data_IF_256298434674
#
_entry.id   IF_256298434674
#
_cell.length_a   1.000
_cell.length_b   1.000
_cell.length_c   1.000
_cell.angle_alpha   90.00
_cell.angle_beta   90.00
_cell.angle_gamma   90.00
#
_symmetry.space_group_name_H-M   'P 1'
#
loop_
_entity.id
_entity.type
_entity.pdbx_description
1 polymer ?
#
# COMPACT_ATOMS: atom_id res chain seq x y z
N UNK A 1 -16.74 -8.50 -60.66
CA UNK A 1 -15.67 -7.63 -60.01
C UNK A 1 -16.13 -6.84 -59.03
N UNK A 2 -17.24 -5.52 -59.05
CA UNK A 2 -17.60 -4.98 -58.14
C UNK A 2 -17.48 -5.33 -56.41
N UNK A 3 -18.21 -6.40 -56.61
CA UNK A 3 -18.33 -6.83 -55.00
C UNK A 3 -16.63 -7.83 -54.59
N UNK A 4 -15.64 -8.20 -55.04
CA UNK A 4 -15.12 -8.69 -54.85
C UNK A 4 -13.62 -7.30 -54.38
N UNK A 5 -13.44 -6.76 -55.00
CA UNK A 5 -12.87 -5.27 -55.04
C UNK A 5 -13.59 -4.30 -53.53
N UNK A 6 -14.45 -4.53 -53.35
CA UNK A 6 -15.29 -3.52 -52.04
C UNK A 6 -14.99 -4.60 -51.20
N UNK A 7 -15.12 -5.91 -51.24
CA UNK A 7 -14.79 -6.91 -50.04
C UNK A 7 -13.37 -6.79 -49.12
N UNK A 8 -12.61 -6.61 -50.23
CA UNK A 8 -11.12 -6.45 -49.93
C UNK A 8 -10.73 -5.37 -48.89
N UNK A 9 -11.26 -4.18 -49.99
CA UNK A 9 -11.05 -2.89 -48.87
C UNK A 9 -11.99 -2.89 -47.84
N UNK A 10 -13.16 -3.23 -48.02
CA UNK A 10 -13.99 -3.15 -46.17
C UNK A 10 -13.35 -4.57 -45.59
N UNK A 11 -12.68 -5.68 -45.59
CA UNK A 11 -11.87 -6.54 -44.77
C UNK A 11 -10.62 -5.59 -44.40
N UNK A 12 -10.04 -4.94 -45.06
CA UNK A 12 -8.97 -4.04 -44.82
C UNK A 12 -9.31 -2.77 -43.73
N UNK A 13 -10.53 -2.20 -44.05
CA UNK A 13 -10.87 -1.54 -42.66
C UNK A 13 -11.57 -1.44 -41.63
N UNK A 14 -12.07 -2.70 -41.73
CA UNK A 14 -12.48 -3.93 -40.68
C UNK A 14 -11.32 -3.76 -40.10
N UNK A 15 -9.84 -4.65 -39.94
CA UNK A 15 -8.77 -5.03 -39.56
C UNK A 15 -8.14 -3.91 -38.96
N UNK A 16 -8.05 -2.44 -39.55
CA UNK A 16 -7.66 -1.41 -38.85
C UNK A 16 -8.30 -1.19 -37.89
N UNK A 17 -10.07 -0.80 -37.60
CA UNK A 17 -10.82 -0.35 -37.04
C UNK A 17 -10.65 -1.63 -35.98
N UNK A 18 -10.30 -2.40 -36.01
CA UNK A 18 -10.12 -3.56 -34.35
C UNK A 18 -9.23 -3.67 -33.75
N UNK A 19 -7.69 -3.46 -34.71
CA UNK A 19 -6.41 -3.11 -34.04
C UNK A 19 -6.90 -1.79 -32.93
N UNK A 20 -7.38 -0.59 -33.51
CA UNK A 20 -7.60 0.37 -32.97
C UNK A 20 -8.46 0.09 -31.84
N UNK A 21 -9.40 -0.49 -31.63
CA UNK A 21 -10.24 -0.67 -30.69
C UNK A 21 -9.44 -1.81 -29.93
N UNK A 22 -8.47 -2.64 -30.24
CA UNK A 22 -7.59 -3.54 -29.25
C UNK A 22 -7.19 -2.45 -28.31
N UNK A 23 -6.40 -1.51 -28.98
CA UNK A 23 -4.84 -0.92 -28.54
C UNK A 23 -6.41 0.17 -27.47
N UNK A 24 -7.76 0.54 -27.69
CA UNK A 24 -7.99 1.39 -26.87
C UNK A 24 -8.71 0.98 -25.67
N UNK A 25 -9.30 -0.67 -25.79
CA UNK A 25 -9.55 -1.61 -24.71
C UNK A 25 -8.51 -2.36 -23.92
N UNK A 26 -7.11 -1.80 -24.28
CA UNK A 26 -6.02 -1.98 -23.25
C UNK A 26 -5.55 -0.94 -22.81
N UNK A 27 -5.75 0.31 -23.28
CA UNK A 27 -5.78 1.66 -22.55
C UNK A 27 -6.66 2.06 -21.54
N UNK A 28 -8.03 1.50 -21.53
CA UNK A 28 -8.61 1.53 -20.27
C UNK A 28 -8.39 0.76 -19.43
N UNK A 29 -7.66 0.10 -19.68
CA UNK A 29 -7.30 -1.18 -18.37
C UNK A 29 -6.69 0.01 -17.29
N UNK A 30 -6.73 -0.54 -15.95
CA UNK A 30 -6.08 0.60 -14.82
C UNK A 30 -4.29 0.14 -14.98
N UNK A 31 -3.67 -0.51 -15.22
CA UNK A 31 -2.65 -1.06 -15.01
C UNK A 31 -1.44 -1.04 -16.45
N UNK A 32 -1.54 0.28 -16.83
CA UNK A 32 -0.79 0.47 -18.06
C UNK A 32 0.56 1.49 -17.78
N UNK A 33 1.87 0.72 -17.84
CA UNK A 33 2.86 1.63 -17.28
C UNK A 33 2.97 3.26 -18.40
N UNK A 34 3.47 4.21 -18.35
CA UNK A 34 3.89 5.24 -19.19
C UNK A 34 4.43 5.08 -19.96
N UNK A 35 5.04 3.84 -20.45
CA UNK A 35 5.87 3.60 -21.87
C UNK A 35 4.67 2.70 -22.83
N UNK A 36 4.13 1.92 -21.69
CA UNK A 36 2.95 1.43 -22.80
C UNK A 36 1.77 2.03 -23.72
N UNK A 37 1.38 3.48 -22.67
CA UNK A 37 0.76 4.10 -22.95
C UNK A 37 0.95 5.13 -24.10
N UNK A 38 2.56 5.55 -24.24
CA UNK A 38 2.66 5.78 -25.12
C UNK A 38 2.85 4.90 -26.37
N UNK A 39 3.12 3.70 -26.26
CA UNK A 39 3.24 2.78 -27.22
C UNK A 39 1.94 2.52 -28.08
N UNK A 40 1.15 2.37 -27.56
CA UNK A 40 -0.25 2.01 -27.80
C UNK A 40 -0.73 3.21 -27.99
N UNK A 41 -0.52 4.80 -27.96
CA UNK A 41 -0.97 5.89 -28.61
C UNK A 41 -0.18 5.88 -29.64
N UNK A 42 0.92 5.27 -29.79
CA UNK A 42 1.57 5.93 -31.13
C UNK A 42 0.54 4.59 -32.24
N UNK A 43 0.57 3.71 -32.29
CA UNK A 43 0.05 2.50 -32.57
C UNK A 43 -0.99 3.29 -33.62
N UNK A 44 -2.02 3.53 -32.31
CA UNK A 44 -3.31 3.98 -32.60
C UNK A 44 -2.85 5.34 -34.02
N UNK A 45 -2.09 6.11 -33.47
CA UNK A 45 -1.66 7.12 -34.48
C UNK A 45 -0.97 6.37 -35.79
N UNK A 46 -0.15 5.16 -35.61
CA UNK A 46 0.23 4.98 -36.73
C UNK A 46 -1.17 4.59 -38.03
N UNK A 47 -1.86 3.60 -37.26
CA UNK A 47 -3.35 2.72 -37.99
C UNK A 47 -4.20 3.97 -38.61
N UNK A 48 -4.25 5.22 -37.60
CA UNK A 48 -5.32 5.96 -38.21
C UNK A 48 -4.52 6.61 -39.81
N UNK A 49 -3.13 7.07 -39.69
CA UNK A 49 -2.11 7.36 -40.56
C UNK A 49 -2.58 6.74 -41.84
N UNK A 50 -2.43 4.94 -41.44
CA UNK A 50 -2.63 4.00 -42.85
C UNK A 50 -3.87 3.72 -42.92
N UNK A 51 -4.76 4.09 -42.67
CA UNK A 51 -6.53 4.27 -43.08
C UNK A 51 -6.83 5.74 -44.06
N UNK A 52 -5.65 6.60 -43.63
CA UNK A 52 -5.74 7.78 -44.09
C UNK A 52 -5.32 7.76 -45.77
N UNK A 53 -4.10 6.94 -46.08
CA UNK A 53 -3.23 6.67 -46.96
C UNK A 53 -3.74 5.69 -47.79
N UNK A 54 -4.28 4.72 -47.44
CA UNK A 54 -5.57 3.71 -47.56
C UNK A 54 -6.62 3.84 -48.29
N UNK A 55 -6.86 5.40 -47.82
CA UNK A 55 -8.51 5.88 -48.18
C UNK A 55 -7.85 6.52 -49.71
N UNK A 56 -7.00 7.40 -49.72
CA UNK A 56 -6.39 8.21 -50.43
C UNK A 56 -5.91 7.38 -51.76
N UNK A 57 -5.13 5.99 -51.73
CA UNK A 57 -4.78 4.96 -52.66
C UNK A 57 -5.99 4.64 -53.42
N UNK A 58 -7.07 3.95 -52.44
CA UNK A 58 -8.82 3.53 -53.53
C UNK A 58 -9.33 4.50 -53.87
N UNK A 59 -8.95 6.36 -54.36
CA UNK A 59 -9.58 6.80 -54.94
C UNK A 59 -8.30 7.18 -55.83
N UNK A 60 -7.22 7.63 -55.96
CA UNK A 60 -6.54 7.87 -56.80
C UNK A 60 -5.89 6.49 -58.14
N UNK A 61 -5.43 5.47 -57.80
CA UNK A 61 -5.37 4.32 -58.36
C UNK A 61 -6.28 4.25 -59.58
N UNK A 62 -5.40 3.66 -61.11
CA UNK A 62 -6.24 3.50 -62.39
C UNK A 62 -6.88 2.10 -62.21
N UNK A 63 -8.15 2.08 -62.65
CA UNK A 63 -9.08 1.45 -62.30
C UNK A 63 -8.57 -0.69 -63.23
N UNK A 64 -7.59 -0.53 -63.69
CA UNK A 64 -6.63 -1.42 -64.20
C UNK A 64 -6.08 -2.19 -63.47
N UNK A 65 -5.41 -1.17 -62.26
CA UNK A 65 -4.36 -2.33 -61.16
C UNK A 65 -4.90 -2.05 -59.99
N UNK A 66 -6.08 -1.71 -59.63
CA UNK A 66 -6.82 -1.36 -58.65
C UNK A 66 -6.95 -2.94 -57.65
N UNK A 67 -7.16 -3.61 -58.12
CA UNK A 67 -7.55 -5.07 -57.42
C UNK A 67 -5.99 -5.61 -56.82
N UNK A 68 -5.25 -6.16 -57.72
CA UNK A 68 -3.73 -6.07 -57.17
C UNK A 68 -3.17 -5.17 -56.44
N UNK A 69 -3.26 -4.12 -56.16
CA UNK A 69 -2.83 -2.80 -55.06
C UNK A 69 -3.78 -3.52 -53.78
N UNK A 70 -4.97 -3.19 -54.12
CA UNK A 70 -5.79 -3.64 -52.71
C UNK A 70 -5.77 -4.78 -52.35
N UNK A 71 -5.15 -6.14 -52.91
CA UNK A 71 -4.47 -7.10 -52.57
C UNK A 71 -3.24 -7.06 -51.48
N UNK A 72 -2.22 -6.16 -52.28
CA UNK A 72 -1.00 -5.96 -51.50
C UNK A 72 -0.82 -5.29 -50.33
N UNK A 73 -2.18 -4.13 -50.33
CA UNK A 73 -2.67 -3.59 -48.87
C UNK A 73 -3.44 -4.28 -47.64
N UNK A 74 -4.30 -4.97 -48.68
CA UNK A 74 -4.92 -6.46 -47.10
C UNK A 74 -3.60 -7.11 -46.97
N UNK A 75 -2.56 -7.67 -47.68
CA UNK A 75 -1.71 -8.25 -47.12
C UNK A 75 -0.97 -7.91 -45.80
N UNK A 76 -0.16 -6.23 -46.65
CA UNK A 76 0.06 -5.74 -45.21
C UNK A 76 -0.34 -5.50 -44.05
N UNK A 77 -1.70 -5.06 -44.18
CA UNK A 77 -1.92 -4.64 -43.20
C UNK A 77 -2.64 -6.09 -42.07
N UNK A 78 -2.89 -7.34 -43.00
CA UNK A 78 -3.01 -8.68 -42.18
C UNK A 78 -1.85 -8.77 -41.41
N UNK A 79 -0.67 -8.92 -41.85
CA UNK A 79 0.90 -9.35 -41.50
C UNK A 79 1.14 -7.99 -40.22
N UNK A 80 0.73 -6.83 -40.73
CA UNK A 80 0.89 -5.83 -39.53
C UNK A 80 0.10 -6.02 -38.11
N UNK A 81 -1.03 -6.60 -38.79
CA UNK A 81 -2.09 -6.73 -37.41
C UNK A 81 -1.71 -7.48 -36.64
N UNK A 82 -1.24 -9.05 -37.14
CA UNK A 82 -0.51 -10.51 -36.79
C UNK A 82 0.70 -9.21 -35.94
N UNK A 83 1.55 -8.72 -36.42
CA UNK A 83 2.62 -8.56 -35.51
C UNK A 83 2.07 -7.94 -34.30
N UNK A 84 1.19 -6.76 -34.40
CA UNK A 84 0.87 -6.32 -33.29
C UNK A 84 -0.05 -6.82 -32.32
N UNK A 85 -0.88 -7.71 -33.11
CA UNK A 85 -1.66 -9.20 -31.71
C UNK A 85 -0.14 -9.33 -31.27
N UNK A 86 0.30 -9.92 -31.65
CA UNK A 86 1.67 -10.63 -31.38
C UNK A 86 1.97 -9.92 -29.90
N UNK A 87 2.27 -8.79 -30.20
CA UNK A 87 3.00 -7.55 -29.46
C UNK A 87 2.02 -7.02 -28.54
N UNK A 88 0.92 -7.29 -28.37
CA UNK A 88 -0.01 -6.73 -27.52
C UNK A 88 0.15 -8.00 -26.72
N UNK A 89 0.00 -9.21 -26.89
CA UNK A 89 -0.08 -10.34 -26.13
C UNK A 89 0.68 -10.53 -25.49
N UNK A 90 2.17 -10.30 -25.44
CA UNK A 90 3.77 -10.66 -25.58
C UNK A 90 4.35 -9.59 -24.48
N UNK A 91 4.03 -8.23 -25.08
CA UNK A 91 4.16 -6.97 -24.21
C UNK A 91 3.56 -7.34 -22.76
N UNK A 92 4.41 -7.31 -21.60
CA UNK A 92 3.87 -7.37 -20.43
C UNK A 92 3.32 -6.55 -19.79
N UNK A 93 1.63 -6.70 -19.95
CA UNK A 93 0.59 -5.63 -19.48
C UNK A 93 0.71 -5.46 -18.26
N UNK A 94 1.04 -6.31 -17.58
CA UNK A 94 1.62 -5.73 -15.76
C UNK A 94 2.53 -5.47 -15.83
N UNK A 95 2.31 -3.48 -15.95
CA UNK A 95 3.52 -2.57 -15.19
C UNK A 95 4.60 -3.80 -14.26
N UNK A 96 5.40 -3.81 -14.25
CA UNK A 96 6.34 -4.16 -13.40
C UNK A 96 6.03 -2.87 -12.35
N UNK A 97 5.68 -4.14 -11.33
CA UNK A 97 6.10 -3.39 -10.37
C UNK A 97 7.30 -2.63 -9.67
N UNK A 98 7.51 -1.61 -10.16
CA UNK A 98 8.67 -1.14 -9.26
C UNK A 98 8.50 -0.78 -8.19
N UNK A 99 8.77 -2.12 -7.61
CA UNK A 99 9.40 -2.42 -6.16
C UNK A 99 10.24 -1.17 -6.38
N UNK A 100 10.18 0.04 -5.82
CA UNK A 100 10.66 1.09 -5.07
C UNK A 100 11.69 0.47 -4.27
N UNK A 101 12.92 0.14 -4.84
CA UNK A 101 13.78 -0.42 -3.50
C UNK A 101 14.15 0.91 -2.46
N UNK A 102 13.00 1.01 -1.92
CA UNK A 102 12.95 0.98 0.01
C UNK A 102 14.03 -0.44 -0.10
N UNK A 103 15.41 0.03 0.33
CA UNK A 103 16.21 -1.19 0.34
C UNK A 103 15.77 -1.96 1.90
N UNK A 104 15.55 -3.23 1.52
CA UNK A 104 14.33 -3.52 2.74
C UNK A 104 15.71 -3.85 3.88
N UNK A 105 15.44 -2.95 4.97
CA UNK A 105 16.53 -3.79 6.09
C UNK A 105 16.09 -5.44 6.48
N UNK A 106 16.93 -5.74 5.51
CA UNK A 106 17.19 -7.43 5.70
C UNK A 106 18.18 -7.23 6.51
N UNK A 107 17.88 -7.87 7.54
CA UNK A 107 18.60 -8.59 8.51
C UNK A 107 19.17 -10.22 8.36
N UNK A 108 19.96 -10.89 9.22
CA UNK A 108 20.73 -12.13 8.72
C UNK A 108 19.24 -13.16 8.71
N UNK A 109 18.40 -13.04 9.56
CA UNK A 109 17.27 -13.29 10.26
C UNK A 109 15.55 -13.06 9.56
N UNK A 110 15.88 -11.89 9.31
CA UNK A 110 14.23 -11.00 8.80
C UNK A 110 14.50 -10.86 7.45
N UNK A 111 12.64 -11.23 6.49
CA UNK A 111 12.80 -11.11 5.35
C UNK A 111 11.62 -10.06 5.00
N UNK A 112 12.38 -8.81 4.19
CA UNK A 112 10.99 -7.94 3.94
C UNK A 112 10.66 -8.11 2.73
N UNK A 113 9.02 -7.92 2.58
CA UNK A 113 8.52 -7.74 1.37
C UNK A 113 7.63 -6.13 1.42
N UNK A 114 7.99 -5.49 0.24
CA UNK A 114 6.98 -4.23 0.17
C UNK A 114 6.03 -4.55 -1.01
N UNK A 115 5.22 -3.97 -0.89
CA UNK A 115 3.89 -3.39 -1.76
C UNK A 115 4.18 -1.82 -1.96
N UNK A 116 3.42 -1.32 -2.81
CA UNK A 116 3.16 0.16 -3.15
C UNK A 116 2.19 -0.07 -4.09
N UNK A 117 1.32 0.39 -3.56
CA UNK A 117 -0.04 0.99 -4.12
C UNK A 117 -0.31 2.03 -4.89
N UNK A 118 -1.59 2.10 -5.38
CA UNK A 118 -2.02 3.20 -6.68
C UNK A 118 -1.45 4.30 -6.07
N UNK A 119 -2.48 4.63 -4.70
CA UNK A 119 -2.10 5.60 -3.82
C UNK A 119 -0.45 5.92 -3.67
N UNK A 120 -0.05 5.51 -3.73
CA UNK A 120 1.50 5.69 -3.59
C UNK A 120 1.80 5.92 -1.63
N UNK A 121 0.43 4.76 -1.53
CA UNK A 121 0.82 3.74 -0.54
C UNK A 121 2.02 2.80 -0.17
N UNK A 122 3.52 2.83 0.50
CA UNK A 122 3.52 1.49 0.67
C UNK A 122 3.83 1.01 1.73
N UNK A 123 4.01 -0.12 1.75
CA UNK A 123 3.49 -1.31 3.00
C UNK A 123 4.54 -2.43 2.94
N UNK A 124 4.78 -2.42 4.49
CA UNK A 124 6.19 -3.25 4.06
C UNK A 124 5.59 -4.37 5.13
N UNK A 125 5.70 -5.49 5.05
CA UNK A 125 5.72 -6.93 5.32
C UNK A 125 6.83 -7.22 6.01
N UNK A 126 7.04 -7.78 7.58
CA UNK A 126 8.71 -8.32 7.82
C UNK A 126 7.88 -9.18 8.99
N UNK A 127 8.78 -10.29 8.20
CA UNK A 127 8.82 -11.55 8.84
C UNK A 127 10.01 -12.86 9.01
N UNK A 128 9.74 -13.68 9.67
CA UNK A 128 11.36 -14.29 9.73
C UNK A 128 11.96 -15.33 8.51
N UNK A 129 12.98 -15.28 8.09
CA UNK A 129 13.48 -15.94 6.92
C UNK A 129 13.17 -17.53 7.11
N UNK A 130 12.98 -18.13 7.84
CA UNK A 130 12.89 -19.43 9.00
C UNK A 130 11.66 -19.56 9.54
N UNK A 131 10.58 -19.74 9.37
CA UNK A 131 9.37 -19.49 10.13
C UNK A 131 9.39 -21.05 10.62
N UNK A 132 9.35 -20.61 12.19
CA UNK A 132 9.46 -21.41 12.96
C UNK A 132 8.50 -22.41 13.98
N UNK A 133 7.02 -20.78 13.96
CA UNK A 133 5.70 -20.97 14.55
C UNK A 133 5.32 -19.41 14.12
N UNK A 134 3.92 -19.54 13.43
CA UNK A 134 3.54 -18.51 13.09
C UNK A 134 2.35 -17.70 14.70
N UNK A 135 2.74 -16.94 14.87
CA UNK A 135 1.20 -16.57 15.92
C UNK A 135 0.14 -15.91 15.30
N UNK A 136 0.46 -15.07 14.25
CA UNK A 136 0.08 -14.29 13.86
C UNK A 136 0.27 -12.73 13.10
N UNK A 137 -0.20 -12.19 12.67
CA UNK A 137 0.16 -10.46 12.62
C UNK A 137 0.11 -9.27 12.70
N UNK A 138 0.83 -8.56 12.99
CA UNK A 138 0.51 -7.11 14.15
C UNK A 138 1.06 -5.88 12.86
N UNK A 139 -0.39 -5.36 12.94
CA UNK A 139 -0.25 -4.14 12.20
C UNK A 139 0.11 -2.46 12.85
N UNK A 140 1.13 -2.25 12.66
CA UNK A 140 1.60 -0.98 13.50
C UNK A 140 1.09 0.31 12.37
N UNK A 141 -0.07 1.02 13.35
CA UNK A 141 -0.58 2.47 13.45
C UNK A 141 -0.15 3.12 13.98
N UNK A 142 0.41 4.37 13.26
CA UNK A 142 1.04 5.64 13.53
C UNK A 142 0.79 6.66 13.72
N UNK A 143 1.46 6.98 15.35
CA UNK A 143 0.04 8.56 15.80
C UNK A 143 0.09 9.55 14.75
N UNK A 144 0.90 9.57 14.27
CA UNK A 144 1.19 11.29 12.84
C UNK A 144 1.01 10.44 11.36
N UNK A 145 0.21 9.80 11.33
CA UNK A 145 -0.23 9.10 10.14
C UNK A 145 -0.08 9.85 8.81
N UNK A 146 -0.73 11.16 8.45
CA UNK A 146 -0.31 11.43 7.75
C UNK A 146 0.40 12.01 7.16
N UNK A 147 2.10 11.66 7.96
CA UNK A 147 3.49 12.61 7.57
C UNK A 147 4.12 11.60 8.15
N UNK A 148 4.57 10.35 8.85
CA UNK A 148 5.01 9.57 9.23
C UNK A 148 5.62 8.43 8.04
N UNK A 149 6.89 7.80 8.09
CA UNK A 149 7.14 7.26 6.83
C UNK A 149 7.02 5.71 7.69
N UNK A 150 7.79 4.88 7.28
CA UNK A 150 7.72 3.06 7.94
C UNK A 150 8.23 3.42 9.10
N UNK A 151 9.24 4.27 9.50
CA UNK A 151 9.91 3.69 10.72
C UNK A 151 9.48 4.95 11.80
N UNK A 152 8.56 5.56 11.24
CA UNK A 152 7.98 6.26 11.82
C UNK A 152 8.83 8.17 12.05
N UNK A 153 9.79 7.79 10.87
CA UNK A 153 10.35 9.94 10.98
C UNK A 153 9.04 10.41 9.88
N UNK A 154 9.04 11.60 10.17
CA UNK A 154 8.07 12.61 10.16
C UNK A 154 8.58 13.67 9.37
N UNK A 155 7.23 13.64 8.56
CA UNK A 155 8.08 14.23 7.32
C UNK A 155 6.82 15.62 6.88
N UNK A 156 7.62 16.91 6.56
CA UNK A 156 6.65 17.66 6.38
C UNK A 156 7.07 18.61 4.92
N UNK A 157 5.66 18.53 4.09
CA UNK A 157 6.25 18.89 1.92
C UNK A 157 6.08 20.29 2.37
N UNK A 158 7.39 21.61 1.76
CA UNK A 158 7.03 22.78 1.60
C UNK A 158 7.45 22.60 0.04
N UNK A 159 6.61 23.44 -0.40
CA UNK A 159 6.63 23.78 -1.79
C UNK A 159 7.23 21.83 -2.57
N UNK A 160 8.07 22.41 -2.93
CA UNK A 160 9.15 21.00 -3.86
C UNK A 160 9.73 19.99 -3.07
N UNK A 161 10.02 20.44 -2.23
CA UNK A 161 11.06 19.87 -0.73
C UNK A 161 10.20 18.91 0.32
N UNK A 162 11.13 17.77 0.73
CA UNK A 162 10.49 17.43 1.40
C UNK A 162 11.56 17.33 2.41
N UNK A 163 10.74 18.25 3.72
CA UNK A 163 11.52 18.78 5.11
C UNK A 163 11.22 17.55 6.14
N UNK A 164 12.73 16.91 6.50
CA UNK A 164 12.32 16.46 7.88
C UNK A 164 11.98 17.21 8.96
N UNK A 165 11.50 16.61 10.25
CA UNK A 165 10.65 17.15 11.33
C UNK A 165 10.97 16.99 12.67
N UNK A 166 11.22 15.49 12.63
CA UNK A 166 11.50 14.45 13.63
C UNK A 166 10.78 13.38 13.99
N UNK A 167 10.62 12.32 14.83
CA UNK A 167 10.52 10.99 14.90
C UNK A 167 9.60 10.41 15.89
N UNK A 168 8.33 10.05 15.00
CA UNK A 168 7.15 9.67 16.21
C UNK A 168 7.66 8.05 16.51
N UNK A 169 8.46 7.22 16.47
CA UNK A 169 8.82 6.09 17.41
C UNK A 169 9.31 4.88 16.13
N UNK A 170 10.41 4.24 17.12
CA UNK A 170 11.02 2.89 16.44
C UNK A 170 10.18 1.88 16.11
N UNK A 171 9.15 2.31 14.91
CA UNK A 171 8.67 1.38 14.45
C UNK A 171 9.10 -0.16 13.74
N UNK A 172 10.93 -0.18 12.99
CA UNK A 172 11.61 -1.39 12.95
C UNK A 172 11.99 -1.86 14.01
N UNK A 173 12.42 -1.10 15.24
CA UNK A 173 12.95 -1.83 16.34
C UNK A 173 11.85 -2.78 17.32
N UNK A 174 10.74 -2.00 17.28
CA UNK A 174 9.49 -2.76 17.84
C UNK A 174 8.89 -3.82 16.73
N UNK A 175 9.21 -3.89 15.46
CA UNK A 175 8.76 -4.39 14.36
C UNK A 175 9.63 -5.95 14.27
N UNK A 176 11.03 -5.89 14.74
CA UNK A 176 12.30 -6.60 15.03
C UNK A 176 11.77 -7.43 16.14
N UNK A 177 11.57 -6.67 17.08
CA UNK A 177 11.07 -7.55 18.73
C UNK A 177 10.23 -8.49 18.27
N UNK A 178 8.98 -8.37 17.86
CA UNK A 178 7.79 -9.05 17.21
C UNK A 178 7.88 -10.20 16.55
N UNK A 179 8.56 -9.85 15.31
CA UNK A 179 9.14 -10.65 14.61
C UNK A 179 9.89 -11.74 15.17
N UNK A 180 10.65 -11.74 16.11
CA UNK A 180 11.23 -12.34 16.85
C UNK A 180 10.77 -13.38 17.82
N UNK A 181 9.42 -13.14 18.20
CA UNK A 181 8.22 -13.21 19.30
C UNK A 181 7.68 -14.58 18.41
N UNK A 182 7.61 -14.69 17.17
CA UNK A 182 6.76 -15.17 16.01
C UNK A 182 5.78 -14.88 15.70
N UNK A 183 5.66 -13.46 15.51
CA UNK A 183 4.60 -12.67 14.82
C UNK A 183 5.22 -12.37 12.98
N UNK A 184 4.24 -11.98 12.59
CA UNK A 184 4.84 -11.03 11.27
C UNK A 184 4.24 -9.90 11.78
N UNK A 185 4.81 -8.82 10.88
CA UNK A 185 4.60 -7.14 11.02
C UNK A 185 4.33 -6.49 9.87
N UNK A 186 3.37 -5.79 10.00
CA UNK A 186 3.08 -4.96 8.76
C UNK A 186 3.02 -3.39 9.52
N UNK A 187 4.17 -2.43 8.13
CA UNK A 187 4.16 -1.22 8.55
C UNK A 187 3.45 -0.83 7.08
N UNK A 188 3.19 0.95 7.15
CA UNK A 188 2.85 1.63 6.11
C UNK A 188 3.38 3.31 5.72
N UNK A 189 3.65 3.62 4.99
CA UNK A 189 4.17 4.91 4.38
C UNK A 189 3.47 5.36 2.99
N UNK A 190 2.79 6.62 3.59
CA UNK A 190 2.57 7.70 2.46
C UNK A 190 2.73 9.17 2.56
N UNK A 191 3.86 9.09 3.32
CA UNK A 191 4.51 10.18 3.66
C UNK A 191 5.29 10.97 2.45
N UNK A 192 5.39 10.44 1.06
CA UNK A 192 5.82 11.06 -0.08
C UNK A 192 4.48 11.69 -0.83
N UNK A 193 3.43 11.44 -0.33
CA UNK A 193 2.22 12.40 -1.02
C UNK A 193 2.22 13.67 -0.39
N UNK A 194 1.95 14.28 -1.54
CA UNK A 194 2.01 15.87 -0.92
C UNK A 194 0.86 16.25 -0.36
N UNK A 195 -0.54 15.23 -0.86
CA UNK A 195 -1.86 15.46 -0.06
C UNK A 195 -2.16 14.91 1.02
N UNK A 196 -3.07 14.86 2.22
CA UNK A 196 -3.35 14.14 3.18
C UNK A 196 -4.10 12.69 2.69
N UNK A 197 -3.64 11.35 2.70
CA UNK A 197 -4.67 10.49 2.46
C UNK A 197 -5.75 10.05 3.84
N UNK A 198 -6.64 10.26 3.32
CA UNK A 198 -7.74 9.88 4.47
C UNK A 198 -7.41 8.12 5.45
N UNK A 199 -7.46 8.57 6.67
CA UNK A 199 -6.96 7.02 7.50
C UNK A 199 -8.13 5.45 6.43
N UNK A 200 -9.22 5.80 5.63
CA UNK A 200 -9.58 4.91 5.29
C UNK A 200 -9.48 3.93 4.45
N UNK A 201 -8.79 5.00 3.54
CA UNK A 201 -8.03 4.34 2.21
C UNK A 201 -6.93 3.45 2.71
N UNK A 202 -6.36 4.05 3.55
CA UNK A 202 -4.98 3.39 4.52
C UNK A 202 -5.61 2.08 4.99
N UNK A 203 -6.35 1.90 5.56
CA UNK A 203 -6.82 0.81 6.34
C UNK A 203 -7.64 -0.25 4.86
N UNK A 204 -8.35 -0.02 4.28
CA UNK A 204 -8.56 -0.61 2.96
C UNK A 204 -7.34 -1.22 2.27
N UNK A 205 -6.27 -0.46 2.19
CA UNK A 205 -5.28 -1.26 0.96
C UNK A 205 -4.47 -1.66 2.53
N UNK A 206 -4.65 -1.77 3.60
CA UNK A 206 -4.04 -3.04 4.33
C UNK A 206 -4.74 -3.93 4.37
N UNK A 207 -5.94 -3.65 4.09
CA UNK A 207 -7.12 -5.34 5.08
C UNK A 207 -7.00 -5.98 3.55
N UNK A 208 -6.88 -5.38 2.38
CA UNK A 208 -6.57 -6.55 1.03
C UNK A 208 -5.28 -6.72 1.31
N UNK A 209 -4.48 -6.20 1.67
CA UNK A 209 -2.98 -7.09 1.92
C UNK A 209 -2.97 -8.47 2.88
N UNK A 210 -3.76 -7.89 4.32
CA UNK A 210 -4.10 -8.69 5.07
C UNK A 210 -4.91 -10.18 4.64
N UNK A 211 -6.41 -9.92 3.37
CA UNK A 211 -6.77 -11.07 2.95
C UNK A 211 -5.64 -11.68 1.87
N UNK A 212 -4.81 -10.86 0.75
CA UNK A 212 -4.35 -11.90 0.46
C UNK A 212 -3.44 -12.69 0.75
N UNK A 213 -3.07 -12.68 1.70
CA UNK A 213 -1.97 -13.30 2.92
C UNK A 213 -3.07 -14.34 3.52
N UNK A 214 -3.99 -14.22 3.56
CA UNK A 214 -5.31 -15.38 4.66
C UNK A 214 -4.55 -15.19 6.04
N UNK A 215 -4.43 -14.05 6.33
CA UNK A 215 -3.85 -13.58 7.74
C UNK A 215 -5.48 -13.81 8.65
N UNK A 216 -5.54 -14.73 9.29
CA UNK A 216 -6.44 -15.26 10.26
C UNK A 216 -6.55 -14.19 11.89
N UNK A 217 -5.33 -14.21 12.03
CA UNK A 217 -4.74 -13.54 13.52
C UNK A 217 -4.40 -12.76 13.15
N UNK A 218 -4.67 -11.34 13.51
CA UNK A 218 -4.61 -10.08 13.10
C UNK A 218 -4.52 -8.89 14.34
N UNK A 219 -3.06 -8.81 14.59
CA UNK A 219 -3.28 -7.96 15.76
C UNK A 219 -3.21 -6.29 15.50
N UNK A 220 -3.99 -5.86 15.81
CA UNK A 220 -3.56 -4.25 15.41
C UNK A 220 -3.05 -3.29 16.72
N UNK A 221 -1.74 -2.39 16.16
CA UNK A 221 -1.17 -1.84 17.21
C UNK A 221 -1.35 -0.46 17.46
N UNK A 222 -2.31 0.38 17.98
CA UNK A 222 -2.17 1.43 18.02
C UNK A 222 -1.83 2.52 19.15
N UNK A 223 -0.91 3.54 18.73
CA UNK A 223 -0.17 4.64 19.41
C UNK A 223 -0.11 6.14 19.36
N UNK A 224 -0.75 6.68 20.54
CA UNK A 224 -1.01 8.36 20.74
C UNK A 224 -2.10 8.59 19.77
N UNK A 225 -2.46 9.80 18.88
CA UNK A 225 -3.66 10.22 18.13
C UNK A 225 -4.32 9.46 17.62
N UNK A 226 -3.41 8.20 16.82
CA UNK A 226 -4.31 7.22 15.93
C UNK A 226 -5.72 6.42 16.67
N UNK A 227 -5.56 6.52 17.91
CA UNK A 227 -6.26 6.17 18.66
C UNK A 227 -7.62 6.86 18.68
N UNK A 228 -7.89 8.05 17.99
CA UNK A 228 -9.08 8.58 17.28
C UNK A 228 -9.75 8.33 16.20
N UNK A 229 -9.14 6.89 15.26
CA UNK A 229 -10.08 6.39 14.81
C UNK A 229 -10.09 4.80 15.00
N UNK A 230 -10.05 4.48 16.02
CA UNK A 230 -10.11 3.16 17.14
C UNK A 230 -11.55 2.50 16.63
N UNK A 231 -12.56 3.20 16.02
CA UNK A 231 -13.89 2.64 15.61
C UNK A 231 -13.32 2.06 13.98
N UNK A 232 -13.07 2.82 13.14
CA UNK A 232 -12.73 2.78 11.89
C UNK A 232 -11.68 1.76 11.52
N UNK A 233 -10.61 1.16 12.49
CA UNK A 233 -9.71 0.36 12.76
C UNK A 233 -10.35 -0.76 12.80
N UNK A 234 -11.24 -0.60 13.41
CA UNK A 234 -11.85 -2.31 14.31
C UNK A 234 -13.08 -2.66 12.96
N UNK A 235 -13.56 -1.70 12.77
CA UNK A 235 -14.53 -2.39 11.53
C UNK A 235 -13.74 -2.67 10.19
N UNK A 236 -12.72 -1.73 9.47
CA UNK A 236 -12.56 -2.14 8.18
C UNK A 236 -11.06 -3.25 8.63
N UNK A 237 -10.65 -3.39 9.18
CA UNK A 237 -9.40 -4.00 9.86
C UNK A 237 -9.57 -5.33 10.08
N UNK A 238 -10.43 -5.21 11.18
CA UNK A 238 -11.76 -6.34 12.02
C UNK A 238 -10.62 -7.38 13.13
N UNK A 239 -9.75 -6.61 13.68
CA UNK A 239 -9.29 -7.15 14.55
C UNK A 239 -8.67 -8.49 14.96
N UNK A 240 -8.32 -9.09 15.77
CA UNK A 240 -8.75 -10.15 16.63
C UNK A 240 -7.81 -10.10 18.04
N UNK A 241 -7.12 -8.98 18.00
CA UNK A 241 -7.01 -8.26 19.33
C UNK A 241 -6.14 -6.50 19.03
N UNK A 242 -6.52 -5.88 19.84
CA UNK A 242 -6.14 -4.63 19.84
C UNK A 242 -5.35 -4.05 20.73
N UNK A 243 -4.16 -3.23 21.15
CA UNK A 243 -3.24 -2.54 21.53
C UNK A 243 -3.33 -1.48 21.34
N UNK A 244 -3.72 -0.84 22.53
CA UNK A 244 -4.04 0.64 22.35
C UNK A 244 -2.80 1.69 23.31
N UNK A 245 -2.31 2.12 22.89
CA UNK A 245 -1.15 2.97 24.05
C UNK A 245 -1.81 4.61 24.06
N UNK A 246 -1.31 5.21 25.13
CA UNK A 246 -1.66 6.34 25.02
C UNK A 246 -2.71 6.98 24.72
N UNK A 247 -3.67 6.81 25.44
CA UNK A 247 -5.26 7.66 25.05
C UNK A 247 -5.18 8.73 25.56
N UNK A 248 -5.16 9.96 23.89
CA UNK A 248 -5.04 11.28 24.80
C UNK A 248 -6.50 11.92 25.41
N UNK A 249 -7.72 11.62 25.36
CA UNK A 249 -8.91 12.05 25.95
C UNK A 249 -9.87 11.33 26.51
N UNK A 250 -11.03 11.38 26.81
CA UNK A 250 -11.74 10.34 27.47
C UNK A 250 -12.70 10.54 26.33
N UNK A 251 -13.07 10.53 25.28
CA UNK A 251 -13.78 10.42 24.23
C UNK A 251 -13.02 9.24 23.27
N UNK A 252 -11.74 9.11 22.95
CA UNK A 252 -11.08 8.16 22.85
C UNK A 252 -10.76 6.62 23.60
N UNK A 253 -10.93 7.09 24.52
CA UNK A 253 -11.22 6.04 25.81
C UNK A 253 -12.43 5.50 25.98
N UNK A 254 -13.25 6.09 26.07
CA UNK A 254 -14.64 5.41 25.95
C UNK A 254 -14.94 4.75 24.23
N UNK A 255 -14.38 5.45 23.63
CA UNK A 255 -14.19 4.10 21.81
C UNK A 255 -13.86 3.15 22.40
N UNK A 256 -12.74 3.22 23.01
CA UNK A 256 -11.66 2.13 23.35
C UNK A 256 -12.57 0.93 24.02
N UNK A 257 -12.88 1.02 25.23
CA UNK A 257 -13.85 0.60 25.84
C UNK A 257 -15.57 -0.10 25.04
N UNK A 258 -15.85 0.61 24.69
CA UNK A 258 -16.80 0.08 23.21
C UNK A 258 -16.33 -1.26 22.54
N UNK A 259 -15.07 -0.91 21.82
CA UNK A 259 -14.57 -1.77 21.04
C UNK A 259 -14.07 -3.04 21.96
N UNK A 260 -13.89 -2.99 23.12
CA UNK A 260 -13.07 -4.01 23.81
C UNK A 260 -14.71 -4.97 24.69
N UNK A 261 -15.67 -4.52 24.51
CA UNK A 261 -16.65 -4.99 24.69
C UNK A 261 -17.10 -6.30 23.59
N UNK A 262 -16.19 -6.23 22.66
CA UNK A 262 -16.32 -7.43 21.25
C UNK A 262 -15.30 -8.05 21.09
N UNK A 263 -14.00 -7.51 21.21
CA UNK A 263 -12.84 -8.13 21.31
C UNK A 263 -11.35 -7.60 22.44
N UNK A 264 -10.59 -8.76 22.71
CA UNK A 264 -9.60 -8.24 23.56
C UNK A 264 -8.95 -6.92 23.47
N UNK A 265 -8.82 -6.48 24.39
CA UNK A 265 -7.83 -4.74 24.23
C UNK A 265 -6.78 -4.92 25.42
N UNK A 266 -5.90 -4.53 25.03
CA UNK A 266 -4.56 -4.28 25.90
C UNK A 266 -4.74 -3.00 25.91
N UNK A 267 -5.18 -2.04 26.88
CA UNK A 267 -4.74 -0.54 27.10
C UNK A 267 -3.40 -0.17 27.90
N UNK A 268 -2.57 1.19 27.59
CA UNK A 268 -1.00 0.79 28.17
C UNK A 268 -0.75 2.45 27.97
N UNK A 269 -0.45 3.03 29.19
CA UNK A 269 0.01 4.42 29.15
C UNK A 269 1.57 4.49 29.69
N UNK A 270 2.08 6.27 29.77
CA UNK A 270 3.17 6.43 30.39
C UNK A 270 2.78 7.59 31.05
N UNK A 271 3.23 7.40 32.62
CA UNK A 271 2.40 7.73 33.43
C UNK A 271 3.04 9.44 33.60
N UNK A 272 3.50 9.70 32.96
CA UNK A 272 3.90 11.67 32.90
C UNK A 272 3.63 12.36 31.49
N UNK A 273 3.60 10.92 30.64
CA UNK A 273 2.98 11.90 29.21
C UNK A 273 2.19 13.08 29.34
N UNK A 274 2.79 14.14 29.52
CA UNK A 274 1.69 15.38 29.09
C UNK A 274 0.80 15.41 27.63
N UNK A 275 0.86 14.44 27.31
CA UNK A 275 -0.02 14.73 26.03
C UNK A 275 -0.89 13.48 26.45
N UNK A 276 -1.50 12.94 27.10
CA UNK A 276 -2.26 12.16 28.00
C UNK A 276 -2.98 12.63 28.83
N UNK A 277 -4.16 13.33 28.71
CA UNK A 277 -4.81 13.87 29.57
C UNK A 277 -5.61 13.07 30.45
N UNK A 278 -6.17 11.80 30.59
CA UNK A 278 -6.85 10.94 31.07
C UNK A 278 -5.83 9.90 31.84
N UNK A 279 -5.79 10.06 32.75
CA UNK A 279 -5.76 8.83 34.16
C UNK A 279 -6.69 7.06 33.75
N UNK A 280 -6.05 6.35 33.28
CA UNK A 280 -7.15 5.35 33.30
C UNK A 280 -6.69 4.62 34.07
N UNK A 281 -7.35 3.96 35.19
CA UNK A 281 -6.75 3.44 36.23
C UNK A 281 -6.80 1.92 36.08
N UNK A 282 -7.41 1.36 34.47
CA UNK A 282 -7.71 -0.53 34.28
C UNK A 282 -6.35 0.02 33.21
N UNK A 283 -5.41 0.99 32.77
CA UNK A 283 -4.10 0.96 32.13
C UNK A 283 -3.13 -0.03 32.60
N UNK A 284 -2.08 -0.55 31.91
CA UNK A 284 -0.95 -1.10 32.23
C UNK A 284 -0.04 0.13 32.55
N UNK A 285 0.56 0.85 33.59
CA UNK A 285 1.29 2.08 33.81
C UNK A 285 2.68 1.50 33.61
N UNK A 286 3.06 2.24 32.24
CA UNK A 286 4.87 1.83 32.40
C UNK A 286 5.48 3.38 32.96
N UNK A 287 6.89 2.74 33.44
CA UNK A 287 7.43 3.97 34.49
C UNK A 287 8.09 4.52 33.49
N UNK A 288 8.92 5.93 33.63
CA UNK A 288 8.74 6.59 32.49
C UNK A 288 10.33 6.56 32.16
N UNK A 289 10.96 5.61 30.93
CA UNK A 289 11.90 5.28 31.31
C UNK A 289 12.65 5.97 30.58
N UNK A 290 14.37 6.21 30.52
CA UNK A 290 14.68 7.69 29.75
C UNK A 290 15.14 7.57 28.40
N UNK A 291 13.80 8.40 27.90
CA UNK A 291 14.26 8.84 26.35
C UNK A 291 14.82 10.27 25.96
N UNK A 292 15.49 10.16 25.15
CA UNK A 292 16.29 11.40 24.83
C UNK A 292 15.75 11.64 23.20
N UNK A 293 15.35 12.93 23.61
CA UNK A 293 14.71 13.88 22.58
C UNK A 293 15.57 14.24 21.51
N UNK A 294 15.54 14.38 20.28
CA UNK A 294 16.13 15.68 19.46
C UNK A 294 15.28 16.45 19.49
N UNK A 295 15.99 17.84 19.37
CA UNK A 295 15.04 19.34 19.90
C UNK A 295 15.65 20.06 18.02
N UNK A 296 14.57 20.48 17.92
CA UNK A 296 14.16 21.43 16.68
C UNK A 296 14.66 22.75 17.76
N UNK A 297 15.42 23.65 18.13
CA UNK A 297 15.39 24.82 18.01
C UNK A 297 15.31 25.40 19.85
N UNK A 298 17.10 25.76 20.47
CA UNK A 298 17.41 26.45 21.37
C UNK A 298 15.91 26.35 22.55
N UNK A 299 15.50 25.40 23.08
CA UNK A 299 14.77 25.28 24.76
C UNK A 299 14.91 24.02 24.90
N UNK A 300 15.61 23.63 26.41
CA UNK A 300 15.67 22.90 26.88
C UNK A 300 14.40 21.83 27.28
N UNK A 301 13.60 21.07 27.17
CA UNK A 301 12.47 20.93 27.49
C UNK A 301 12.93 19.35 28.40
N UNK A 302 12.66 19.43 29.80
CA UNK A 302 12.55 18.41 30.28
C UNK A 302 12.45 16.68 29.80
N UNK A 303 13.02 15.78 30.39
CA UNK A 303 12.50 14.20 30.33
C UNK A 303 11.07 14.38 30.58
N UNK A 304 10.28 13.75 29.59
CA UNK A 304 9.24 13.44 29.80
C UNK A 304 9.26 11.63 28.56
N UNK A 305 8.89 10.68 28.65
CA UNK A 305 8.74 9.87 28.11
C UNK A 305 7.30 10.53 26.94
N UNK A 306 6.89 10.34 25.63
CA UNK A 306 5.76 10.67 25.03
C UNK A 306 5.32 9.34 24.36
N UNK A 307 3.54 9.12 25.20
CA UNK A 307 2.77 8.17 23.93
C UNK A 307 2.30 8.62 22.87
N UNK A 308 2.84 9.97 22.44
CA UNK A 308 2.67 10.43 21.31
C UNK A 308 3.54 10.16 20.20
N UNK A 309 4.91 9.73 20.93
CA UNK A 309 5.92 9.13 20.58
C UNK A 309 6.34 7.66 20.83
N UNK A 310 6.57 6.39 19.85
CA UNK A 310 6.57 5.22 20.54
C UNK A 310 7.98 5.03 20.79
N UNK A 311 9.03 6.21 21.46
CA UNK A 311 10.34 5.61 21.99
C UNK A 311 10.08 4.99 23.22
N UNK A 312 9.04 5.50 23.94
CA UNK A 312 8.16 5.40 24.90
C UNK A 312 8.42 3.43 24.94
N UNK A 313 8.12 3.24 24.39
CA UNK A 313 7.52 1.61 23.47
C UNK A 313 8.68 0.75 23.37
N UNK A 314 9.62 1.64 22.77
CA UNK A 314 11.34 0.40 22.75
C UNK A 314 11.87 -0.12 24.03
N UNK A 315 11.14 0.64 24.99
CA UNK A 315 11.76 -0.40 26.28
C UNK A 315 11.01 -1.83 26.57
N UNK A 316 12.23 -2.76 26.53
CA UNK A 316 12.12 -4.25 26.45
C UNK A 316 11.28 -4.63 27.74
N UNK A 317 11.15 -3.61 28.69
CA UNK A 317 10.29 -3.84 29.63
C UNK A 317 8.40 -3.74 28.74
N UNK A 318 8.27 -2.61 28.38
CA UNK A 318 6.89 -2.56 27.92
C UNK A 318 6.93 -3.81 26.52
N UNK A 319 7.49 -3.69 25.72
CA UNK A 319 7.60 -5.00 24.90
C UNK A 319 7.35 -6.26 25.51
N UNK A 320 7.97 -6.82 26.39
CA UNK A 320 7.80 -8.00 27.26
C UNK A 320 6.34 -8.36 27.48
N UNK A 321 5.89 -7.17 28.54
CA UNK A 321 4.06 -7.12 29.14
C UNK A 321 3.55 -7.43 27.53
N UNK A 322 3.59 -6.53 26.52
CA UNK A 322 2.80 -6.35 25.61
C UNK A 322 2.78 -7.86 25.19
N UNK A 323 4.24 -8.82 24.94
CA UNK A 323 3.94 -9.65 24.68
C UNK A 323 3.60 -10.79 25.41
N UNK A 324 3.53 -11.14 26.68
CA UNK A 324 2.95 -11.98 28.15
C UNK A 324 1.60 -11.85 27.62
N UNK A 325 1.03 -10.90 27.62
CA UNK A 325 0.17 -10.64 27.37
C UNK A 325 -1.29 -11.27 25.88
N UNK A 326 -0.09 -10.77 24.94
CA UNK A 326 -0.52 -11.30 23.84
C UNK A 326 -0.58 -13.10 23.32
N UNK A 327 0.42 -13.15 24.92
CA UNK A 327 0.68 -15.32 24.70
C UNK A 327 -0.40 -15.01 25.80
N UNK A 328 -0.94 -14.77 26.39
CA UNK A 328 -1.99 -14.92 27.31
C UNK A 328 -3.32 -15.11 26.51
N UNK A 329 -3.84 -14.32 25.56
CA UNK A 329 -4.88 -14.54 24.75
C UNK A 329 -4.39 -15.34 23.49
N UNK A 330 -3.63 -15.90 23.02
CA UNK A 330 -3.15 -17.15 22.10
C UNK A 330 -3.68 -18.19 23.22
N UNK A 331 -3.80 -18.48 24.50
CA UNK A 331 -3.99 -19.67 25.26
C UNK A 331 -5.10 -19.56 25.56
N UNK A 332 -6.24 -18.41 25.87
CA UNK A 332 -7.08 -18.11 25.82
C UNK A 332 -8.25 -19.07 25.15
N UNK A 333 -7.84 -18.60 23.28
CA UNK A 333 -8.28 -18.82 22.07
C UNK A 333 -8.28 -20.24 21.86
N UNK A 334 -7.65 -20.83 22.38
CA UNK A 334 -7.22 -22.62 22.44
C UNK A 334 -7.63 -23.19 23.35
N UNK A 335 -8.72 -22.69 24.27
CA UNK A 335 -9.52 -23.50 25.21
C UNK A 335 -10.76 -22.80 24.72
N UNK A 336 -11.23 -22.02 24.03
CA UNK A 336 -12.51 -21.98 23.40
C UNK A 336 -12.91 -23.56 22.58
N UNK A 337 -14.05 -24.12 22.93
CA UNK A 337 -14.33 -24.94 21.44
C UNK A 337 -14.64 -24.91 20.08
N UNK A 338 -13.62 -24.82 19.49
CA UNK A 338 -13.86 -24.50 17.85
C UNK A 338 -15.43 -24.57 17.71
#
# INVERSE_FOLDING_TARGET
MITSTFMIGFSTLVMYTLAIGFCIAVLRGEWLTKGCIRFYRGLIAVNLIAIAVFIEKCFTVEKTSREEQLLIFASITFLVFIIETVLIVVAPMKGDHKISKTVPRETFDLKEENFETEENIKICCTQMKKESSFKGTIVFMQPDYYKADLNGKVWFHKKNKKEYLGHTGKYDEISDFFVRAGYHTIRYDHSDNREPISIETVLKRVRIILDERNEANVVVFCAGNINEFINEIYEILKPTELICMGAANQEILENIFKVKEHIPVFIGDFGDDPYCNVKNENAVHFENTDFTFCVRGKRKLKKYGRSADNEGITDVSALGVIEEWLTEQEKAGLEQPR
#
